data_IF_107193508919
#
_entry.id   IF_107193508919
#
_cell.length_a   1.000
_cell.length_b   1.000
_cell.length_c   1.000
_cell.angle_alpha   90.00
_cell.angle_beta   90.00
_cell.angle_gamma   90.00
#
_symmetry.space_group_name_H-M   'P 1'
#
loop_
_entity.id
_entity.type
_entity.pdbx_description
1 polymer ?
#
# COMPACT_ATOMS: atom_id res chain seq x y z
N UNK A 1 -19.64 29.45 2.06
CA UNK A 1 -18.29 29.22 1.55
C UNK A 1 -16.96 28.51 2.50
N UNK A 2 -17.14 27.57 2.72
CA UNK A 2 -16.00 26.49 4.08
C UNK A 2 -14.77 26.56 2.79
N UNK A 3 -13.48 27.39 3.31
CA UNK A 3 -12.51 27.66 3.24
C UNK A 3 -12.01 26.35 4.22
N UNK A 4 -12.00 24.78 3.63
CA UNK A 4 -11.45 23.88 4.86
C UNK A 4 -9.64 24.15 4.59
N UNK A 5 -9.37 24.21 5.89
CA UNK A 5 -7.85 24.54 5.71
C UNK A 5 -7.20 22.92 5.28
N UNK A 6 -5.91 23.50 4.25
CA UNK A 6 -5.51 22.16 3.83
C UNK A 6 -4.92 20.99 4.88
N UNK A 7 -4.66 21.47 6.26
CA UNK A 7 -4.19 20.11 6.98
C UNK A 7 -5.47 19.19 7.33
N UNK A 8 -6.54 20.41 7.56
CA UNK A 8 -7.79 19.99 8.11
C UNK A 8 -8.43 18.81 6.85
N UNK A 9 -8.26 19.03 5.36
CA UNK A 9 -8.74 18.01 4.39
C UNK A 9 -7.30 16.84 4.38
N UNK A 10 -6.59 17.27 4.59
CA UNK A 10 -5.31 16.13 4.67
C UNK A 10 -5.29 15.42 6.06
N UNK A 11 -5.60 15.54 7.15
CA UNK A 11 -5.99 14.61 8.40
C UNK A 11 -7.35 14.18 7.96
N UNK A 12 -8.47 14.67 7.56
CA UNK A 12 -9.54 14.19 7.09
C UNK A 12 -9.59 12.88 6.25
N UNK A 13 -9.20 12.91 5.22
CA UNK A 13 -8.33 12.08 4.43
C UNK A 13 -7.19 10.68 4.73
N UNK A 14 -6.49 11.48 5.83
CA UNK A 14 -5.78 10.62 6.64
C UNK A 14 -6.71 9.65 7.25
N UNK A 15 -7.92 9.96 8.58
CA UNK A 15 -8.34 9.35 9.09
C UNK A 15 -9.33 8.67 8.46
N UNK A 16 -10.07 9.25 7.16
CA UNK A 16 -10.50 8.52 6.45
C UNK A 16 -10.32 7.24 5.70
N UNK A 17 -8.80 7.15 5.27
CA UNK A 17 -7.59 6.08 4.67
C UNK A 17 -7.28 5.39 5.41
N UNK A 18 -7.53 5.47 7.17
CA UNK A 18 -7.71 4.27 7.81
C UNK A 18 -9.02 3.72 7.52
N UNK A 19 -9.16 3.70 7.01
CA UNK A 19 -10.34 2.80 5.89
C UNK A 19 -10.05 1.45 6.56
N UNK A 20 -10.92 0.86 7.04
CA UNK A 20 -10.97 -0.60 7.30
C UNK A 20 -11.15 -1.54 6.02
N UNK A 21 -10.10 -2.37 6.38
CA UNK A 21 -9.64 -3.42 5.53
C UNK A 21 -10.11 -4.02 5.57
N UNK A 22 -11.07 -4.61 4.01
CA UNK A 22 -12.05 -5.58 4.47
C UNK A 22 -11.47 -6.93 4.60
N UNK A 23 -10.30 -6.79 3.68
CA UNK A 23 -9.09 -8.60 3.64
C UNK A 23 -7.97 -8.10 3.82
N UNK A 24 -7.00 -8.81 4.51
CA UNK A 24 -5.65 -8.50 3.73
C UNK A 24 -5.31 -10.20 4.06
N UNK A 25 -4.12 -9.90 3.43
CA UNK A 25 -3.33 -11.42 3.29
C UNK A 25 -1.77 -11.24 2.66
N UNK A 26 -1.21 -12.22 3.13
CA UNK A 26 0.42 -12.12 2.19
C UNK A 26 0.16 -12.21 1.45
N UNK A 27 1.03 -11.70 0.88
CA UNK A 27 1.05 -12.16 -1.06
C UNK A 27 2.26 -12.05 -1.56
N UNK A 28 2.56 -12.16 -3.55
CA UNK A 28 3.70 -11.78 -3.64
C UNK A 28 3.14 -10.95 -4.89
N UNK A 29 4.05 -10.27 -4.89
CA UNK A 29 3.89 -8.86 -6.68
C UNK A 29 5.04 -10.05 -7.35
N UNK A 30 4.14 -10.26 -8.36
CA UNK A 30 4.99 -10.40 -10.18
C UNK A 30 5.00 -9.87 -11.06
N UNK A 31 5.77 -9.56 -11.75
CA UNK A 31 6.10 -8.42 -12.76
C UNK A 31 7.21 -9.72 -13.60
N UNK A 32 7.68 -9.02 -14.89
CA UNK A 32 9.12 -9.77 -15.23
C UNK A 32 10.13 -9.36 -14.61
N UNK A 33 10.94 -10.02 -14.27
CA UNK A 33 12.18 -10.19 -13.46
C UNK A 33 12.02 -9.62 -12.50
N UNK A 34 10.92 -9.71 -11.67
CA UNK A 34 10.56 -9.39 -10.37
C UNK A 34 9.75 -9.81 -9.37
N UNK A 35 10.19 -10.45 -8.21
CA UNK A 35 9.24 -10.99 -7.29
C UNK A 35 9.78 -10.44 -6.06
N UNK A 36 8.44 -9.75 -5.27
CA UNK A 36 8.02 -9.08 -4.13
C UNK A 36 7.36 -9.57 -2.99
N UNK A 37 7.54 -9.93 -2.72
CA UNK A 37 6.93 -10.25 -1.13
C UNK A 37 6.06 -9.11 -0.22
N UNK A 38 5.15 -8.89 0.11
CA UNK A 38 4.29 -8.08 0.96
C UNK A 38 2.73 -8.45 1.48
N UNK A 39 1.90 -7.40 1.93
CA UNK A 39 0.90 -7.94 2.06
C UNK A 39 -0.31 -6.80 1.09
N UNK A 40 -0.81 -7.86 0.50
CA UNK A 40 -2.54 -7.45 -0.01
C UNK A 40 -3.31 -7.01 0.83
N UNK A 41 -4.20 -5.88 0.76
CA UNK A 41 -4.96 -5.04 1.76
C UNK A 41 -6.16 -4.47 0.38
N UNK A 42 -7.29 -5.26 1.01
CA UNK A 42 -8.33 -5.07 -0.39
C UNK A 42 -9.67 -3.91 0.47
N UNK A 43 -9.80 -3.09 0.10
CA UNK A 43 -11.22 -2.21 0.33
C UNK A 43 -12.38 -2.08 -0.46
N UNK A 44 -13.61 -1.46 -0.31
CA UNK A 44 -14.77 -1.50 -0.74
C UNK A 44 -14.39 -0.64 -1.98
N UNK A 45 -13.22 -0.30 -2.16
CA UNK A 45 -12.78 1.07 -3.65
C UNK A 45 -11.51 0.55 -4.08
N UNK A 46 -10.97 0.15 -3.41
CA UNK A 46 -9.31 0.90 -3.87
C UNK A 46 -8.49 -0.42 -2.86
N UNK A 47 -7.83 -0.96 -3.33
CA UNK A 47 -6.57 -2.02 -3.53
C UNK A 47 -5.05 -1.73 -3.36
N UNK A 48 -4.08 -2.19 -2.01
CA UNK A 48 -3.09 -1.58 -1.33
C UNK A 48 -2.08 -2.54 -1.84
N UNK A 49 -0.87 -3.15 -2.22
CA UNK A 49 0.27 -3.37 -1.98
C UNK A 49 1.32 -3.29 -1.02
N UNK A 50 1.47 -3.50 -0.13
CA UNK A 50 2.97 -3.37 0.83
C UNK A 50 3.80 -4.11 0.56
N UNK A 51 4.93 -3.14 0.38
CA UNK A 51 6.25 -4.32 -0.27
C UNK A 51 6.42 -4.62 1.46
N UNK A 52 7.64 -5.84 1.65
CA UNK A 52 8.27 -6.23 2.83
C UNK A 52 9.61 -6.26 2.02
N UNK A 53 10.07 -4.93 2.39
CA UNK A 53 11.40 -4.76 2.24
C UNK A 53 12.58 -4.85 3.43
N UNK A 54 12.14 -5.73 4.08
CA UNK A 54 12.77 -6.71 5.21
C UNK A 54 13.09 -7.97 4.57
N UNK A 55 12.41 -8.76 3.91
CA UNK A 55 12.18 -10.08 3.07
C UNK A 55 13.52 -9.98 2.58
N UNK A 56 13.99 -11.11 2.67
CA UNK A 56 15.91 -11.76 1.69
C UNK A 56 15.14 -11.61 0.88
N UNK A 57 14.13 -11.90 -0.12
CA UNK A 57 13.90 -12.07 -1.99
C UNK A 57 14.14 -10.69 -1.74
N UNK A 58 13.36 -9.53 -0.99
CA UNK A 58 13.01 -8.36 -1.69
C UNK A 58 14.16 -7.78 -1.62
N UNK A 59 15.61 -8.11 -1.24
CA UNK A 59 16.91 -7.36 -1.40
C UNK A 59 17.25 -8.20 -2.26
N UNK A 60 17.21 -9.18 -2.49
CA UNK A 60 18.07 -10.11 -3.97
C UNK A 60 17.56 -9.16 -5.23
N UNK A 61 16.68 -8.95 -5.07
CA UNK A 61 16.10 -8.13 -6.54
C UNK A 61 16.99 -7.12 -7.23
N UNK A 62 17.23 -7.12 -8.55
CA UNK A 62 18.03 -6.20 -8.71
C UNK A 62 17.04 -4.50 -9.05
N UNK A 63 18.32 -3.63 -8.56
CA UNK A 63 16.86 -2.54 -8.57
C UNK A 63 17.20 -1.86 -10.11
N UNK A 64 17.94 -2.27 -10.49
CA UNK A 64 17.94 -1.55 -12.06
C UNK A 64 17.50 -2.29 -12.76
N UNK A 65 16.71 -3.55 -12.59
CA UNK A 65 15.83 -4.00 -13.52
C UNK A 65 14.44 -3.48 -13.60
#
# INVERSE_FOLDING_TARGET
MIIANEELINLLQKLTFQKKTTYGTAAKLIAPGIVVPGTLSITNYELFFDADEDDPLYKEQDPKL
#
